data_IF_292651565956
#
_entry.id   IF_292651565956
#
_cell.length_a   1.000
_cell.length_b   1.000
_cell.length_c   1.000
_cell.angle_alpha   90.00
_cell.angle_beta   90.00
_cell.angle_gamma   90.00
#
_symmetry.space_group_name_H-M   'P 1'
#
loop_
_entity.id
_entity.type
_entity.pdbx_description
1 polymer ?
#
# COMPACT_ATOMS: atom_id res chain seq x y z
N UNK A 1 25.36 33.27 1.27
CA UNK A 1 25.22 31.76 1.13
C UNK A 1 23.88 31.64 1.22
N UNK A 2 23.44 31.57 -0.32
CA UNK A 2 22.42 31.37 -0.94
C UNK A 2 21.37 30.33 -0.58
N UNK A 3 20.25 30.22 -0.05
CA UNK A 3 19.37 28.67 -0.37
C UNK A 3 18.63 28.53 -1.63
N UNK A 4 19.46 28.87 -2.45
CA UNK A 4 19.13 28.16 -3.77
C UNK A 4 18.06 26.78 -4.13
N UNK A 5 17.08 26.77 -4.07
CA UNK A 5 16.26 25.51 -4.59
C UNK A 5 16.73 24.75 -5.49
N UNK A 6 17.50 23.43 -4.90
CA UNK A 6 18.55 22.61 -6.12
C UNK A 6 20.03 22.37 -5.69
N UNK A 7 20.48 23.30 -4.78
CA UNK A 7 21.86 23.46 -4.56
C UNK A 7 22.21 22.88 -3.63
N UNK A 8 21.32 22.07 -2.19
CA UNK A 8 21.11 21.42 -1.40
C UNK A 8 20.98 20.22 -1.57
N UNK A 9 21.62 19.66 -2.48
CA UNK A 9 21.25 17.92 -2.41
C UNK A 9 21.86 17.26 -1.12
N UNK A 10 20.95 17.19 -0.76
CA UNK A 10 20.81 16.50 1.20
C UNK A 10 21.33 14.68 0.83
N UNK A 11 22.79 14.56 1.25
CA UNK A 11 23.43 13.71 1.33
C UNK A 11 23.16 12.83 2.52
N UNK A 12 22.69 13.26 3.45
CA UNK A 12 22.10 12.28 4.23
C UNK A 12 20.36 11.85 4.53
N UNK A 13 20.27 10.62 4.56
CA UNK A 13 18.85 10.07 4.18
C UNK A 13 17.87 11.02 5.39
N UNK A 14 16.69 10.57 5.31
CA UNK A 14 15.83 11.21 6.14
C UNK A 14 15.85 10.75 7.44
N UNK A 15 15.94 11.96 8.04
CA UNK A 15 16.09 11.45 9.79
C UNK A 15 14.93 11.10 10.64
N UNK A 16 13.59 11.40 10.10
CA UNK A 16 12.95 10.59 10.77
C UNK A 16 12.21 9.20 9.67
N UNK A 17 12.52 8.14 10.23
CA UNK A 17 11.91 7.24 9.30
C UNK A 17 11.01 6.29 10.07
N UNK A 18 10.06 5.13 9.45
CA UNK A 18 8.57 4.58 10.45
C UNK A 18 9.71 3.48 10.89
N UNK A 19 9.58 3.19 11.94
CA UNK A 19 10.16 1.66 12.36
C UNK A 19 9.72 0.59 12.38
N UNK A 20 8.45 0.57 11.82
CA UNK A 20 7.75 -0.15 11.56
C UNK A 20 6.69 0.09 10.25
N UNK A 21 6.19 -1.12 9.61
CA UNK A 21 5.65 -1.22 8.68
C UNK A 21 4.15 -1.03 9.11
N UNK A 22 3.92 -0.21 7.96
CA UNK A 22 2.10 -0.21 8.10
C UNK A 22 1.42 -1.86 7.88
N UNK A 23 0.15 -1.75 9.24
CA UNK A 23 -0.55 -3.01 9.20
C UNK A 23 -1.59 -2.77 9.62
N UNK A 24 -2.49 -3.17 8.26
CA UNK A 24 -3.81 -2.97 7.96
C UNK A 24 -4.26 -3.44 9.00
N UNK A 25 -4.45 -4.38 9.72
CA UNK A 25 -5.05 -5.29 10.86
C UNK A 25 -4.70 -4.59 12.11
N UNK A 26 -3.61 -3.71 12.29
CA UNK A 26 -3.12 -3.28 13.58
C UNK A 26 -4.01 -2.91 14.76
N UNK A 27 -4.84 -2.26 13.92
CA UNK A 27 -6.38 -1.96 14.70
C UNK A 27 -7.51 -1.86 14.57
N UNK A 28 -7.52 -2.24 13.30
CA UNK A 28 -8.97 -2.72 12.98
C UNK A 28 -9.23 -4.29 13.09
N UNK A 29 -10.66 -3.98 13.41
CA UNK A 29 -11.22 -5.52 13.36
C UNK A 29 -12.24 -5.93 12.45
N UNK A 30 -12.24 -5.12 11.47
CA UNK A 30 -13.34 -5.37 10.54
C UNK A 30 -13.79 -6.76 9.86
N UNK A 31 -14.33 -7.52 9.84
CA UNK A 31 -14.60 -8.78 9.35
C UNK A 31 -13.73 -8.27 7.57
N UNK A 32 -14.38 -7.28 7.13
CA UNK A 32 -13.75 -7.28 5.65
C UNK A 32 -11.97 -7.18 5.86
N UNK A 33 -11.59 -6.75 6.34
CA UNK A 33 -9.83 -6.78 6.29
C UNK A 33 -9.67 -7.48 6.85
N UNK A 34 -10.34 -8.65 7.41
CA UNK A 34 -9.57 -10.06 7.58
C UNK A 34 -9.90 -11.23 6.88
N UNK A 35 -11.24 -10.75 6.13
CA UNK A 35 -11.22 -11.00 4.89
C UNK A 35 -10.06 -11.30 3.84
N UNK A 36 -10.08 -9.41 3.17
CA UNK A 36 -9.42 -9.65 2.53
C UNK A 36 -7.52 -9.77 2.64
N UNK A 37 -7.44 -10.02 3.83
CA UNK A 37 -6.03 -10.25 4.34
C UNK A 37 -5.93 -11.80 4.34
N UNK A 38 -6.99 -12.93 4.05
CA UNK A 38 -7.04 -14.34 4.12
C UNK A 38 -7.07 -14.68 2.57
N UNK A 39 -7.45 -13.91 1.97
CA UNK A 39 -7.81 -13.95 0.74
C UNK A 39 -6.30 -14.42 -0.43
N UNK A 40 -6.13 -15.80 -1.00
CA UNK A 40 -5.19 -15.93 -1.84
C UNK A 40 -5.62 -15.81 -3.15
N UNK A 41 -4.49 -15.17 -3.57
CA UNK A 41 -4.15 -14.82 -5.59
C UNK A 41 -3.57 -15.22 -6.20
N UNK A 42 -4.01 -16.46 -6.49
CA UNK A 42 -3.10 -17.38 -7.31
C UNK A 42 -3.34 -17.22 -8.93
N UNK A 43 -4.01 -16.44 -9.37
CA UNK A 43 -4.10 -16.90 -10.99
C UNK A 43 -3.79 -15.63 -11.46
N UNK A 44 -3.39 -14.74 -11.16
CA UNK A 44 -2.45 -13.44 -12.37
C UNK A 44 -1.14 -13.19 -12.49
N UNK A 45 -1.21 -12.55 -13.02
CA UNK A 45 0.59 -12.24 -13.60
C UNK A 45 0.84 -11.56 -12.25
N UNK A 46 2.07 -12.11 -11.93
CA UNK A 46 3.39 -11.16 -11.61
C UNK A 46 3.35 -9.63 -11.22
N UNK A 47 2.71 -9.12 -12.07
CA UNK A 47 2.46 -7.24 -11.73
C UNK A 47 1.11 -7.45 -10.81
N UNK A 48 0.03 -7.85 -12.00
CA UNK A 48 -1.42 -7.51 -11.18
C UNK A 48 -1.71 -7.88 -9.69
N UNK A 49 -0.93 -9.58 -9.32
CA UNK A 49 -0.84 -9.95 -8.42
C UNK A 49 0.01 -8.55 -7.35
N UNK A 50 0.76 -8.08 -7.56
CA UNK A 50 1.75 -7.29 -6.69
C UNK A 50 1.27 -5.85 -6.38
N UNK A 51 0.43 -5.46 -7.38
CA UNK A 51 -0.79 -3.62 -7.34
C UNK A 51 -2.17 -4.67 -6.00
N UNK A 52 -2.61 -6.12 -6.73
CA UNK A 52 -3.70 -6.09 -5.42
C UNK A 52 -3.07 -6.24 -4.34
N UNK A 53 -2.26 -7.06 -3.74
CA UNK A 53 -1.66 -7.22 -2.55
C UNK A 53 -0.90 -5.95 -2.47
N UNK A 54 -0.60 -4.99 -2.61
CA UNK A 54 -0.26 -3.72 -2.41
C UNK A 54 -1.54 -2.57 -2.11
N UNK A 55 -2.88 -3.00 -2.68
CA UNK A 55 -3.83 -2.12 -2.56
C UNK A 55 -4.16 -2.93 -1.53
N UNK A 56 -4.40 -3.93 -1.06
CA UNK A 56 -4.80 -4.79 0.24
C UNK A 56 -3.94 -4.06 1.45
N UNK A 57 -3.18 -4.36 1.42
CA UNK A 57 -2.06 -4.06 2.14
C UNK A 57 -2.17 -2.85 2.69
N UNK A 58 -2.37 -1.67 1.87
CA UNK A 58 -2.80 -0.35 2.56
C UNK A 58 -3.92 0.23 2.52
N UNK A 59 -5.32 -0.80 2.75
CA UNK A 59 -6.91 -0.47 2.80
C UNK A 59 -7.16 0.74 1.30
N UNK A 60 -6.30 0.33 -0.10
CA UNK A 60 -7.09 1.07 -1.25
C UNK A 60 -7.43 0.29 -2.00
N UNK A 61 -7.93 -1.08 -1.46
CA UNK A 61 -8.25 -2.51 -2.28
C UNK A 61 -10.02 -1.78 -1.83
N UNK A 62 -10.67 -1.18 -3.22
CA UNK A 62 -12.30 -1.66 -3.66
C UNK A 62 -13.09 -2.63 -4.12
N UNK A 63 -13.43 -3.50 -3.92
CA UNK A 63 -14.29 -4.81 -4.40
C UNK A 63 -15.19 -4.14 -5.20
N UNK A 64 -15.44 -4.83 -6.32
CA UNK A 64 -16.76 -4.21 -7.46
C UNK A 64 -17.99 -4.62 -6.56
N UNK A 65 -18.72 -3.59 -6.47
CA UNK A 65 -20.15 -3.80 -6.13
C UNK A 65 -20.84 -4.51 -7.26
N UNK A 66 -20.82 -4.42 -8.53
CA UNK A 66 -21.50 -4.62 -9.58
C UNK A 66 -20.40 -5.18 -10.58
N UNK A 67 -20.96 -5.92 -11.16
CA UNK A 67 -19.86 -6.53 -12.71
C UNK A 67 -19.78 -5.25 -13.45
N UNK A 68 -19.00 -5.53 -14.20
CA UNK A 68 -18.75 -4.34 -15.37
C UNK A 68 -19.48 -4.89 -16.60
N UNK A 69 -20.59 -3.50 -16.99
CA UNK A 69 -21.38 -3.82 -18.06
C UNK A 69 -19.96 -4.01 -19.50
N UNK A 70 -20.47 -4.73 -20.31
CA UNK A 70 -19.79 -4.61 -21.67
C UNK A 70 -20.20 -4.11 -22.84
#
# INVERSE_FOLDING_TARGET
MSCQKGNAQRSRPQKYKNETKFKNNKYDSSKKTQFLNSMEITSLCRRCESIIVWKIRYKKYKSLTVPSKW
#
